data_IF_325779411573
#
_entry.id   IF_325779411573
#
_cell.length_a   1.000
_cell.length_b   1.000
_cell.length_c   1.000
_cell.angle_alpha   90.00
_cell.angle_beta   90.00
_cell.angle_gamma   90.00
#
_symmetry.space_group_name_H-M   'P 1'
#
loop_
_entity.id
_entity.type
_entity.pdbx_description
1 polymer ?
#
# COMPACT_ATOMS: atom_id res chain seq x y z
N UNK A 1 -20.77 -19.58 -5.17
CA UNK A 1 -20.00 -19.32 -4.23
C UNK A 1 -18.67 -19.51 -4.19
N UNK A 2 -17.44 -19.29 -4.65
CA UNK A 2 -15.73 -19.71 -4.37
C UNK A 2 -15.34 -18.71 -5.21
N UNK A 3 -14.76 -17.79 -4.57
CA UNK A 3 -13.45 -16.90 -5.34
C UNK A 3 -13.20 -15.70 -4.19
N UNK A 4 -12.96 -16.23 -3.19
CA UNK A 4 -12.19 -15.76 -1.82
C UNK A 4 -11.01 -15.72 -1.99
N UNK A 5 -10.69 -16.38 -2.21
CA UNK A 5 -8.69 -17.06 -2.40
C UNK A 5 -8.10 -16.58 -3.28
N UNK A 6 -7.49 -16.38 -3.70
CA UNK A 6 -6.64 -16.10 -5.08
C UNK A 6 -5.72 -15.36 -4.50
N UNK A 7 -4.80 -16.01 -3.51
CA UNK A 7 -3.48 -15.78 -3.45
C UNK A 7 -2.78 -14.84 -3.73
N UNK A 8 -2.99 -13.12 -3.26
CA UNK A 8 -1.43 -12.27 -3.86
C UNK A 8 -0.79 -12.62 -2.82
N UNK A 9 -0.15 -13.90 -2.77
CA UNK A 9 1.35 -14.48 -2.05
C UNK A 9 2.15 -13.99 -3.52
N UNK A 10 2.65 -13.96 -4.20
CA UNK A 10 3.13 -13.24 -5.38
C UNK A 10 3.68 -12.38 -5.14
N UNK A 11 3.82 -12.02 -4.06
CA UNK A 11 4.63 -10.71 -3.68
C UNK A 11 6.14 -10.73 -3.05
N UNK A 12 6.93 -11.81 -2.80
CA UNK A 12 8.19 -11.51 -2.11
C UNK A 12 9.29 -11.23 -2.96
N UNK A 13 9.22 -11.24 -4.13
CA UNK A 13 10.72 -10.92 -5.07
C UNK A 13 10.33 -9.92 -5.86
N UNK A 14 11.04 -8.40 -6.01
CA UNK A 14 10.82 -7.07 -6.11
C UNK A 14 10.55 -6.83 -7.76
N UNK A 15 10.31 -7.93 -8.58
CA UNK A 15 9.63 -7.86 -9.93
C UNK A 15 8.34 -8.22 -9.95
N UNK A 16 7.56 -8.50 -8.94
CA UNK A 16 6.04 -8.16 -8.66
C UNK A 16 4.70 -7.45 -8.53
N UNK A 17 5.46 -5.76 -8.90
CA UNK A 17 4.79 -5.09 -8.33
C UNK A 17 4.17 -4.49 -9.93
N UNK A 18 4.68 -4.91 -11.08
CA UNK A 18 4.18 -4.77 -12.53
C UNK A 18 3.10 -5.83 -12.52
N UNK A 19 2.85 -6.76 -12.07
CA UNK A 19 2.10 -8.06 -11.65
C UNK A 19 0.93 -7.68 -10.85
N UNK A 20 1.09 -7.10 -9.69
CA UNK A 20 0.32 -6.35 -8.92
C UNK A 20 -0.39 -5.26 -9.59
N UNK A 21 0.13 -4.19 -10.27
CA UNK A 21 -0.11 -3.41 -11.06
C UNK A 21 -1.65 -3.90 -12.08
N UNK A 22 -0.89 -4.75 -12.93
CA UNK A 22 -1.84 -5.42 -13.95
C UNK A 22 -2.72 -6.14 -13.63
N UNK A 23 -2.80 -6.93 -12.20
CA UNK A 23 -3.98 -7.55 -11.40
C UNK A 23 -4.79 -6.64 -10.77
N UNK A 24 -4.32 -5.20 -10.31
CA UNK A 24 -5.93 -4.35 -9.94
C UNK A 24 -6.11 -4.00 -11.14
N UNK A 25 -5.43 -3.38 -12.48
CA UNK A 25 -5.57 -2.82 -13.27
C UNK A 25 -6.97 -4.03 -13.93
N UNK A 26 -6.75 -5.13 -13.90
CA UNK A 26 -7.76 -5.94 -14.37
C UNK A 26 -8.67 -6.38 -14.30
N UNK A 27 -8.79 -6.18 -12.81
CA UNK A 27 -9.97 -6.14 -11.73
C UNK A 27 -10.95 -4.91 -12.02
N UNK A 28 -10.20 -3.73 -11.92
CA UNK A 28 -10.88 -2.52 -12.73
C UNK A 28 -11.61 -2.73 -13.96
N UNK A 29 -11.11 -3.42 -14.79
CA UNK A 29 -11.39 -3.30 -16.47
C UNK A 29 -12.29 -4.33 -16.31
N UNK A 30 -12.70 -5.62 -15.42
CA UNK A 30 -13.80 -6.28 -15.29
C UNK A 30 -15.50 -5.89 -14.51
N UNK A 31 -15.17 -4.47 -14.01
CA UNK A 31 -15.72 -3.76 -12.92
C UNK A 31 -15.94 -3.87 -11.68
N UNK A 32 -14.28 -5.16 -11.38
CA UNK A 32 -14.48 -5.68 -10.02
C UNK A 32 -13.91 -4.03 -9.17
N UNK A 33 -14.34 -4.19 -7.95
CA UNK A 33 -13.85 -2.63 -7.05
C UNK A 33 -13.12 -3.31 -6.48
N UNK A 34 -11.47 -2.49 -6.48
CA UNK A 34 -10.14 -2.95 -5.21
C UNK A 34 -10.84 -2.47 -4.28
N UNK A 35 -10.49 -3.09 -3.03
CA UNK A 35 -10.52 -2.82 -1.66
C UNK A 35 -9.35 -2.08 -1.06
N UNK A 36 -9.53 -1.58 0.26
CA UNK A 36 -8.01 -1.76 1.08
C UNK A 36 -7.03 -2.77 0.65
N UNK A 37 -7.48 -3.90 0.77
CA UNK A 37 -6.83 -5.52 0.84
C UNK A 37 -5.91 -5.11 -0.21
N UNK A 38 -6.31 -4.96 -1.61
CA UNK A 38 -5.88 -4.99 -2.91
C UNK A 38 -4.51 -4.03 -3.02
N UNK A 39 -5.64 -2.62 -2.55
CA UNK A 39 -4.61 -1.62 -2.64
C UNK A 39 -3.40 -1.67 -1.74
N UNK A 40 -3.51 -2.24 -0.35
CA UNK A 40 -2.37 -2.25 0.37
C UNK A 40 -1.32 -3.34 -0.29
N UNK A 41 -1.66 -4.55 -0.67
CA UNK A 41 -1.00 -5.53 -1.38
C UNK A 41 -0.06 -4.83 -2.86
N UNK A 42 -1.06 -3.99 -3.66
CA UNK A 42 -0.15 -3.66 -4.84
C UNK A 42 0.79 -2.55 -4.69
N UNK A 43 0.91 -1.62 -3.19
CA UNK A 43 1.30 -0.48 -2.54
C UNK A 43 2.40 -1.30 -1.94
N UNK A 44 2.42 -1.98 -1.25
CA UNK A 44 3.45 -3.01 -0.72
C UNK A 44 4.35 -3.96 -1.74
N UNK A 45 3.85 -4.56 -2.67
CA UNK A 45 4.88 -4.58 -3.61
C UNK A 45 5.88 -3.73 -4.51
N UNK A 46 4.96 -2.24 -4.53
CA UNK A 46 5.18 -1.04 -5.25
C UNK A 46 6.88 -0.56 -4.20
N UNK A 47 6.27 -0.75 -3.01
CA UNK A 47 7.50 -0.24 -1.94
C UNK A 47 8.80 -1.37 -2.05
N UNK A 48 8.64 -2.74 -2.28
CA UNK A 48 9.28 -3.56 -2.24
C UNK A 48 10.19 -3.79 -3.79
N UNK A 49 9.77 -3.21 -4.56
CA UNK A 49 10.16 -2.45 -6.12
C UNK A 49 10.82 -1.72 -6.20
N UNK A 50 11.01 -0.85 -5.18
CA UNK A 50 11.92 0.63 -5.22
C UNK A 50 10.78 1.65 -6.34
N UNK A 51 9.61 1.16 -6.48
CA UNK A 51 8.82 2.18 -7.20
C UNK A 51 7.71 3.02 -6.45
N UNK A 52 8.75 3.92 -5.85
CA UNK A 52 7.88 5.21 -4.47
C UNK A 52 6.78 5.74 -5.76
N UNK A 53 6.80 6.19 -6.19
CA UNK A 53 6.13 7.12 -7.48
C UNK A 53 4.59 6.47 -7.84
N UNK A 54 4.62 5.08 -7.94
CA UNK A 54 3.59 4.34 -7.63
C UNK A 54 2.88 3.93 -7.26
N UNK A 55 3.50 3.61 -5.78
CA UNK A 55 3.23 3.65 -4.49
C UNK A 55 2.30 5.07 -3.95
N UNK A 56 2.82 5.89 -4.49
CA UNK A 56 1.60 7.34 -3.68
C UNK A 56 0.77 7.63 -4.70
N UNK A 57 0.94 6.79 -6.04
CA UNK A 57 0.16 7.20 -7.34
C UNK A 57 -1.41 6.48 -6.25
N UNK A 58 -1.00 4.86 -6.55
CA UNK A 58 -1.91 4.17 -5.82
C UNK A 58 -2.54 4.45 -4.52
N UNK A 59 -1.74 5.16 -3.18
CA UNK A 59 -1.87 5.71 -2.24
C UNK A 59 -3.44 6.85 -2.78
N UNK A 60 -3.04 7.66 -3.28
CA UNK A 60 -3.81 8.61 -3.68
C UNK A 60 -5.27 8.80 -4.27
N UNK A 61 -4.87 7.35 -5.24
CA UNK A 61 -5.85 6.76 -6.21
C UNK A 61 -7.08 6.08 -5.13
N UNK A 62 -6.79 5.44 -3.57
CA UNK A 62 -7.16 4.88 -3.15
C UNK A 62 -7.99 5.67 -1.94
N UNK A 63 -7.30 6.86 -1.77
CA UNK A 63 -8.11 7.85 -1.15
C UNK A 63 -9.14 8.36 -1.78
N UNK A 64 -9.01 9.23 -3.62
CA UNK A 64 -10.04 9.42 -3.80
C UNK A 64 -11.53 8.65 -4.29
N UNK A 65 -11.24 7.18 -4.06
CA UNK A 65 -12.35 6.33 -4.53
C UNK A 65 -12.75 6.33 -3.02
N UNK A 66 -12.92 6.98 -1.94
CA UNK A 66 -13.14 7.05 -0.51
C UNK A 66 -12.87 5.66 0.28
N UNK A 67 -11.36 4.93 -0.15
CA UNK A 67 -11.11 4.17 0.68
C UNK A 67 -10.17 4.82 1.83
N UNK A 68 -10.72 4.04 3.16
CA UNK A 68 -9.71 4.80 4.46
C UNK A 68 -8.42 4.08 3.75
N UNK A 69 -7.37 4.57 4.21
CA UNK A 69 -5.80 4.02 4.81
C UNK A 69 -5.30 3.85 5.17
N UNK A 70 -5.28 2.17 5.92
CA UNK A 70 -4.62 2.19 7.24
C UNK A 70 -3.17 1.95 7.73
N UNK A 71 -3.16 1.43 8.78
CA UNK A 71 -2.00 0.88 9.34
C UNK A 71 -0.90 0.80 8.21
N UNK A 72 -0.98 -0.35 7.46
CA UNK A 72 -0.63 -1.01 6.47
C UNK A 72 -0.06 -0.68 5.31
N UNK A 73 -1.70 0.42 5.13
CA UNK A 73 -1.08 1.28 3.93
C UNK A 73 0.11 2.45 4.09
N UNK A 74 -0.05 2.97 5.23
CA UNK A 74 0.87 3.83 5.36
C UNK A 74 2.45 3.55 5.45
N UNK A 75 2.42 2.56 6.41
CA UNK A 75 3.32 1.61 6.57
C UNK A 75 3.98 1.13 5.16
N UNK A 76 3.58 1.18 4.19
CA UNK A 76 3.55 0.97 3.10
C UNK A 76 4.38 1.79 2.05
N UNK A 77 3.64 2.74 2.02
CA UNK A 77 4.22 4.08 1.36
C UNK A 77 5.10 4.98 1.89
N UNK A 78 5.46 5.37 3.16
CA UNK A 78 6.36 5.22 3.78
C UNK A 78 8.02 5.01 3.35
N UNK A 79 7.52 3.17 3.66
CA UNK A 79 8.88 2.46 3.15
C UNK A 79 9.29 2.78 1.73
N UNK A 80 8.31 3.10 0.78
CA UNK A 80 8.43 3.25 -0.69
C UNK A 80 9.24 4.45 -1.15
N UNK A 81 8.60 5.42 0.17
CA UNK A 81 9.45 7.16 -0.01
C UNK A 81 10.51 6.96 0.57
N UNK A 82 10.90 6.30 1.78
CA UNK A 82 12.16 6.14 2.15
C UNK A 82 13.24 5.45 1.21
N UNK A 83 12.60 4.47 0.77
CA UNK A 83 14.06 3.88 -0.24
C UNK A 83 13.83 4.52 -1.43
N UNK A 84 12.83 5.33 -1.89
CA UNK A 84 13.05 6.51 -2.96
C UNK A 84 13.70 7.84 -2.91
N UNK A 85 14.41 7.78 -1.52
CA UNK A 85 15.07 9.24 -0.54
C UNK A 85 14.15 10.07 -0.99
N UNK A 86 12.86 10.33 -0.68
CA UNK A 86 11.83 11.00 -0.56
C UNK A 86 11.30 11.53 0.94
N UNK A 87 12.38 11.61 1.76
CA UNK A 87 12.33 11.09 3.35
C UNK A 87 10.90 12.50 3.98
N UNK A 88 10.96 13.95 2.93
CA UNK A 88 10.24 14.78 2.66
C UNK A 88 8.35 14.34 2.81
N UNK A 89 8.35 13.21 1.86
CA UNK A 89 6.86 13.32 1.78
C UNK A 89 6.46 11.73 2.38
N UNK A 90 8.00 11.16 3.25
CA UNK A 90 7.55 9.92 4.38
C UNK A 90 7.39 10.89 5.69
N UNK A 91 7.95 11.67 5.94
CA UNK A 91 7.64 12.87 7.23
C UNK A 91 6.24 13.16 7.00
N UNK A 92 5.93 13.50 6.19
CA UNK A 92 4.54 14.36 5.58
C UNK A 92 3.32 12.84 5.81
N UNK A 93 3.22 11.53 5.46
CA UNK A 93 2.24 10.60 5.39
C UNK A 93 2.60 10.38 6.99
N UNK A 94 3.87 10.38 7.58
CA UNK A 94 3.85 9.94 8.80
C UNK A 94 2.95 10.92 9.93
N UNK A 95 3.23 11.92 9.60
CA UNK A 95 2.40 13.00 10.62
C UNK A 95 0.80 13.08 10.82
N UNK A 96 0.31 12.77 8.72
CA UNK A 96 -0.61 12.53 8.94
C UNK A 96 -1.06 11.01 8.88
N UNK A 97 -0.58 9.94 9.72
CA UNK A 97 -0.92 8.74 10.23
C UNK A 97 -1.20 8.87 11.47
N UNK A 98 -0.45 9.85 12.61
CA UNK A 98 -0.35 10.11 13.30
C UNK A 98 -1.64 11.02 13.86
N UNK A 99 -1.75 12.23 12.97
CA UNK A 99 -2.94 13.11 13.21
C UNK A 99 -4.96 11.86 12.73
N UNK A 100 -4.39 10.67 11.78
CA UNK A 100 -5.28 9.90 11.88
C UNK A 100 -5.85 8.70 13.09
N UNK A 101 -4.39 8.71 14.15
CA UNK A 101 -4.50 8.26 15.49
C UNK A 101 -3.96 6.45 15.20
N UNK A 102 -3.53 6.90 13.61
CA UNK A 102 -3.07 5.27 13.23
C UNK A 102 -1.57 5.03 13.78
N UNK A 103 -1.74 4.20 14.93
CA UNK A 103 -0.19 4.31 15.82
C UNK A 103 -0.09 2.70 15.04
N UNK A 104 1.10 2.46 14.89
CA UNK A 104 1.74 0.90 15.31
C UNK A 104 1.83 1.36 16.84
N UNK A 105 0.96 0.46 17.81
CA UNK A 105 1.26 -0.16 18.64
C UNK A 105 2.80 -0.08 19.13
N UNK A 106 3.60 0.60 19.47
CA UNK A 106 4.79 0.15 19.79
C UNK A 106 4.35 -1.09 21.22
N UNK A 107 4.43 -2.45 20.76
CA UNK A 107 4.89 -3.55 21.85
C UNK A 107 5.94 -3.04 22.29
N UNK A 108 6.63 -1.77 22.79
CA UNK A 108 7.87 -1.58 23.47
C UNK A 108 7.95 -2.46 24.57
N UNK A 109 8.70 -3.01 24.23
CA UNK A 109 9.45 -3.79 25.72
C UNK A 109 9.35 -2.83 26.88
N UNK A 110 8.15 -2.29 28.11
CA UNK A 110 8.21 -2.08 29.06
C UNK A 110 9.00 -3.30 29.94
N UNK A 111 10.62 -2.79 30.41
CA UNK A 111 11.49 -3.41 31.76
C UNK A 111 10.50 -4.37 33.01
#
# INVERSE_FOLDING_TARGET
MQQKGATISACEKGGQWEMALTLLDAMQQKGLEPNVITYNAAISACAKGGQWEKALTLFDEMQQKGLNPDVITYSATISACEKGGQWEKALTLFDEMQQKGLRKVDSGKRL
#
